data_IF_001479511049
#
_entry.id   IF_001479511049
#
_cell.length_a   1.000
_cell.length_b   1.000
_cell.length_c   1.000
_cell.angle_alpha   90.00
_cell.angle_beta   90.00
_cell.angle_gamma   90.00
#
_symmetry.space_group_name_H-M   'P 1'
#
loop_
_entity.id
_entity.type
_entity.pdbx_description
1 polymer ?
#
# COMPACT_ATOMS: atom_id res chain seq x y z
N UNK A 1 6.96 -12.56 26.81
CA UNK A 1 6.33 -13.30 28.01
C UNK A 1 5.19 -11.86 28.47
N UNK A 2 4.17 -11.31 28.78
CA UNK A 2 3.67 -10.03 29.01
C UNK A 2 3.44 -10.02 30.08
N UNK A 3 3.46 -8.90 30.67
CA UNK A 3 3.85 -9.11 32.49
C UNK A 3 2.18 -8.84 32.85
N UNK A 4 1.73 -9.78 34.00
CA UNK A 4 0.20 -9.78 34.11
C UNK A 4 0.12 -8.65 34.24
N UNK A 5 -0.94 -8.32 34.08
CA UNK A 5 -2.09 -6.86 34.77
C UNK A 5 -2.26 -7.39 36.12
N UNK A 6 -1.71 -6.64 36.94
CA UNK A 6 -1.87 -6.75 38.58
C UNK A 6 -3.29 -5.09 38.70
N UNK A 7 -3.54 -5.22 40.20
CA UNK A 7 -3.94 -4.44 40.48
C UNK A 7 -3.80 -2.77 40.74
N UNK A 8 -1.99 -3.36 41.40
CA UNK A 8 -1.51 -2.05 40.74
C UNK A 8 -1.30 -0.89 39.98
N UNK A 9 -1.66 -1.50 38.68
CA UNK A 9 -1.55 -1.14 37.55
C UNK A 9 -2.72 0.30 37.07
N UNK A 10 -3.88 -1.14 37.80
CA UNK A 10 -5.24 -0.13 37.60
C UNK A 10 -5.18 1.09 38.44
N UNK A 11 -4.33 1.07 40.30
CA UNK A 11 -4.57 2.05 41.04
C UNK A 11 -3.66 3.46 40.20
N UNK A 12 -2.26 2.82 39.58
CA UNK A 12 -1.48 3.66 39.04
C UNK A 12 -2.19 4.32 37.78
N UNK A 13 -2.87 3.91 37.20
CA UNK A 13 -3.48 4.73 35.97
C UNK A 13 -4.78 5.65 36.59
N UNK A 14 -5.58 5.11 37.95
CA UNK A 14 -6.05 6.42 38.15
C UNK A 14 -5.22 7.64 38.48
N UNK A 15 -4.49 7.83 39.46
CA UNK A 15 -3.46 8.34 39.99
C UNK A 15 -2.88 9.32 38.94
N UNK A 16 -2.76 8.71 37.61
CA UNK A 16 -1.71 9.44 36.89
C UNK A 16 -3.24 10.08 36.18
N UNK A 17 -4.40 9.34 35.87
CA UNK A 17 -5.17 10.21 35.55
C UNK A 17 -5.97 11.43 36.12
N UNK A 18 -6.37 11.48 37.41
CA UNK A 18 -6.08 12.61 38.63
C UNK A 18 -5.22 13.70 38.76
N UNK A 19 -3.55 12.98 37.74
CA UNK A 19 -2.93 14.26 37.56
C UNK A 19 -3.15 15.30 36.23
N UNK A 20 -3.88 15.11 35.24
CA UNK A 20 -4.46 15.23 34.34
C UNK A 20 -3.25 14.70 33.32
N UNK A 21 -2.58 13.76 33.20
CA UNK A 21 -1.37 13.43 32.09
C UNK A 21 -2.12 12.42 31.14
N UNK A 22 -1.63 12.74 30.30
CA UNK A 22 -2.09 12.19 28.48
C UNK A 22 -2.00 10.29 28.60
N UNK A 23 -2.42 10.11 27.61
CA UNK A 23 -2.62 8.15 28.00
C UNK A 23 -0.72 8.27 27.63
N UNK A 24 -0.18 9.12 26.57
CA UNK A 24 1.37 8.41 25.79
C UNK A 24 2.09 9.07 27.34
N UNK A 25 1.66 10.18 28.56
CA UNK A 25 2.65 10.30 29.48
C UNK A 25 2.38 9.16 30.62
N UNK A 26 1.12 8.57 30.28
CA UNK A 26 0.87 7.73 31.30
C UNK A 26 1.69 6.53 31.48
N UNK A 27 1.60 6.26 29.69
CA UNK A 27 2.54 5.28 29.06
C UNK A 27 3.76 4.75 29.22
N UNK A 28 4.78 6.14 29.37
CA UNK A 28 6.03 6.37 29.20
C UNK A 28 6.59 6.21 30.92
N UNK A 29 5.48 6.34 31.62
CA UNK A 29 6.16 6.75 33.15
C UNK A 29 5.75 4.87 33.67
N UNK A 30 4.89 4.16 33.13
CA UNK A 30 4.41 3.07 33.93
C UNK A 30 5.34 2.22 33.23
N UNK A 31 5.89 2.55 32.11
CA UNK A 31 6.74 1.71 30.78
C UNK A 31 5.78 0.86 30.31
N UNK A 32 4.65 1.07 29.90
CA UNK A 32 3.58 0.31 29.47
C UNK A 32 3.15 0.87 28.02
N UNK A 33 2.55 0.03 27.35
CA UNK A 33 2.21 0.17 26.03
C UNK A 33 0.92 1.16 26.21
N UNK A 34 0.81 1.92 25.06
CA UNK A 34 0.05 2.76 25.94
C UNK A 34 -1.58 2.11 25.37
N UNK A 35 -1.80 1.03 24.37
CA UNK A 35 -3.15 0.42 24.12
C UNK A 35 -3.55 -0.59 25.50
N UNK A 36 -2.37 -0.53 26.56
CA UNK A 36 -2.90 -1.46 27.24
C UNK A 36 -3.31 -0.40 28.41
N UNK A 37 -2.45 0.62 28.65
CA UNK A 37 -3.26 2.33 29.39
C UNK A 37 -4.50 2.41 28.42
N UNK A 38 -5.06 2.12 27.56
CA UNK A 38 -6.48 2.37 27.30
C UNK A 38 -7.06 1.28 28.11
N UNK A 39 -7.50 0.37 27.69
CA UNK A 39 -8.06 -0.72 28.08
C UNK A 39 -8.18 -0.74 29.47
N UNK A 40 -7.02 -0.53 30.37
CA UNK A 40 -7.12 -0.46 32.08
C UNK A 40 -7.83 0.98 31.99
N UNK A 41 -7.82 1.55 31.27
CA UNK A 41 -8.44 2.70 32.04
C UNK A 41 -10.46 2.87 31.48
N UNK A 42 -10.05 1.81 30.35
CA UNK A 42 -11.61 1.58 30.24
C UNK A 42 -12.31 0.83 30.95
N UNK A 43 -11.66 0.00 31.36
CA UNK A 43 -11.94 -0.88 32.42
C UNK A 43 -11.96 -0.21 33.81
N UNK A 44 -11.36 1.13 34.20
CA UNK A 44 -12.10 1.76 35.07
C UNK A 44 -12.64 2.86 35.61
N UNK A 45 -13.30 2.79 34.00
CA UNK A 45 -14.63 4.01 33.60
C UNK A 45 -14.02 5.54 32.88
N UNK A 46 -12.53 5.19 33.04
CA UNK A 46 -11.62 6.59 32.58
C UNK A 46 -11.81 6.71 31.10
N UNK A 47 -11.93 8.00 31.03
CA UNK A 47 -11.47 8.16 29.38
C UNK A 47 -10.36 9.41 29.55
N UNK A 48 -9.44 9.12 28.35
CA UNK A 48 -8.84 10.19 28.39
C UNK A 48 -9.27 10.98 27.29
N UNK A 49 -9.29 12.55 27.75
CA UNK A 49 -10.28 13.06 26.88
C UNK A 49 -8.73 13.53 25.75
N UNK A 50 -8.85 13.72 24.05
CA UNK A 50 -7.84 14.17 23.36
C UNK A 50 -8.28 15.71 23.44
N UNK A 51 -6.91 16.31 23.79
CA UNK A 51 -7.23 17.40 23.96
C UNK A 51 -7.61 18.25 22.82
N UNK A 52 -8.46 19.41 22.52
CA UNK A 52 -8.80 20.36 21.70
C UNK A 52 -7.70 20.36 20.33
N UNK A 53 -7.03 20.67 20.46
CA UNK A 53 -5.67 20.69 19.52
C UNK A 53 -5.58 19.53 18.89
N UNK A 54 -4.91 18.34 19.42
CA UNK A 54 -5.30 17.40 18.83
C UNK A 54 -6.44 17.00 17.95
N UNK A 55 -7.79 17.19 18.48
CA UNK A 55 -8.74 16.82 17.14
C UNK A 55 -8.63 18.21 16.16
N UNK A 56 -8.46 19.56 16.51
CA UNK A 56 -8.58 20.48 15.83
C UNK A 56 -7.00 19.60 14.26
N UNK A 57 -5.95 19.59 14.72
CA UNK A 57 -5.15 18.92 13.85
C UNK A 57 -5.74 17.88 13.21
N UNK A 58 -6.02 16.86 13.60
CA UNK A 58 -6.58 15.74 12.98
C UNK A 58 -7.70 15.65 12.18
N UNK A 59 -8.86 17.01 12.74
CA UNK A 59 -9.85 17.84 11.23
C UNK A 59 -8.96 18.11 10.15
N UNK A 60 -7.76 18.95 10.91
CA UNK A 60 -7.47 19.94 9.77
C UNK A 60 -6.32 18.96 8.62
N UNK A 61 -5.73 17.42 9.35
CA UNK A 61 -4.94 16.35 8.24
C UNK A 61 -5.91 15.67 7.74
N UNK A 62 -7.38 15.69 8.05
CA UNK A 62 -8.48 14.65 7.41
C UNK A 62 -8.84 15.68 5.88
N UNK A 63 -9.09 16.97 6.16
CA UNK A 63 -9.51 18.07 4.71
C UNK A 63 -8.40 18.12 3.98
N UNK A 64 -7.01 18.00 4.21
CA UNK A 64 -5.91 17.55 3.36
C UNK A 64 -5.71 16.18 2.65
N UNK A 65 -6.18 15.63 3.40
CA UNK A 65 -6.41 14.38 3.08
C UNK A 65 -7.51 14.02 1.88
N UNK A 66 -8.37 14.26 1.94
CA UNK A 66 -9.23 14.35 1.00
C UNK A 66 -9.10 14.97 0.00
N UNK A 67 -8.11 16.30 -0.31
CA UNK A 67 -7.93 17.35 -1.20
C UNK A 67 -6.53 16.44 -1.74
N UNK A 68 -5.85 15.91 -0.97
CA UNK A 68 -4.69 15.25 -2.12
C UNK A 68 -5.18 14.17 -2.25
N UNK A 69 -6.55 13.35 -2.22
CA UNK A 69 -7.30 12.45 -3.06
C UNK A 69 -7.57 12.69 -4.47
N UNK A 70 -8.39 14.23 -4.04
CA UNK A 70 -9.00 14.50 -5.54
C UNK A 70 -7.87 14.80 -6.95
N UNK A 71 -6.47 15.67 -6.15
CA UNK A 71 -5.38 16.15 -6.76
C UNK A 71 -5.01 14.61 -7.31
N UNK A 72 -4.53 13.71 -6.56
CA UNK A 72 -4.36 12.56 -7.53
C UNK A 72 -4.70 11.56 -8.21
N UNK A 73 -6.27 11.72 -8.28
CA UNK A 73 -7.10 11.61 -9.01
C UNK A 73 -6.80 12.27 -10.41
N UNK A 74 -6.89 13.47 -10.33
CA UNK A 74 -6.86 14.46 -11.62
C UNK A 74 -5.53 13.85 -12.20
N UNK A 75 -4.46 14.15 -11.91
CA UNK A 75 -3.00 13.82 -12.40
C UNK A 75 -3.02 12.52 -12.90
N UNK A 76 -3.54 11.23 -12.20
CA UNK A 76 -3.73 10.05 -12.56
C UNK A 76 -4.72 10.11 -14.05
N UNK A 77 -5.29 10.62 -14.60
CA UNK A 77 -6.45 11.36 -15.65
C UNK A 77 -5.82 11.76 -16.31
N UNK A 78 -5.06 12.96 -16.14
CA UNK A 78 -3.99 13.42 -17.09
C UNK A 78 -3.19 12.85 -17.49
N UNK A 79 -2.11 11.80 -16.78
CA UNK A 79 -1.58 10.87 -17.29
C UNK A 79 -2.26 9.92 -18.06
N UNK A 80 -3.87 9.41 -17.84
CA UNK A 80 -4.34 8.44 -18.60
C UNK A 80 -4.77 8.80 -20.21
N UNK A 81 -4.95 10.12 -20.04
CA UNK A 81 -5.05 10.99 -21.29
C UNK A 81 -4.35 10.87 -22.33
N UNK A 82 -3.04 11.18 -21.90
CA UNK A 82 -2.01 11.44 -22.28
C UNK A 82 -1.12 10.40 -22.86
N UNK A 83 -1.40 9.08 -22.30
CA UNK A 83 -1.27 7.92 -21.96
C UNK A 83 -2.21 7.07 -23.85
N UNK A 84 -3.10 7.59 -23.77
CA UNK A 84 -4.49 7.25 -24.65
C UNK A 84 -4.11 7.73 -25.93
N UNK A 85 -3.80 9.11 -25.42
CA UNK A 85 -3.64 10.18 -26.84
C UNK A 85 -2.23 9.70 -27.50
N UNK A 86 -1.16 8.69 -27.01
CA UNK A 86 -0.02 8.02 -27.40
C UNK A 86 -0.69 6.91 -28.48
N UNK A 87 -1.54 6.10 -27.87
CA UNK A 87 -1.76 4.67 -27.60
C UNK A 87 -2.57 4.90 -29.70
N UNK A 88 -3.22 6.02 -29.31
CA UNK A 88 -4.99 6.54 -30.61
C UNK A 88 -4.07 7.00 -31.79
N UNK A 89 -3.30 7.93 -31.66
CA UNK A 89 -2.13 8.44 -32.89
C UNK A 89 -1.88 7.75 -33.79
N UNK A 90 -1.78 7.85 -34.92
CA UNK A 90 -0.85 7.40 -35.72
C UNK A 90 0.62 6.98 -35.26
N UNK A 91 0.32 5.72 -35.31
CA UNK A 91 1.84 5.13 -34.99
C UNK A 91 3.04 5.36 -35.56
N UNK A 92 3.66 6.02 -35.28
CA UNK A 92 5.02 6.66 -36.25
C UNK A 92 6.10 5.70 -35.38
N UNK A 93 6.25 4.30 -36.00
CA UNK A 93 7.04 3.30 -35.32
C UNK A 93 8.46 3.95 -35.79
N UNK A 94 9.25 4.25 -34.69
CA UNK A 94 10.11 4.35 -35.03
C UNK A 94 11.06 3.58 -35.56
N UNK A 95 12.44 4.35 -36.29
CA UNK A 95 13.00 3.43 -37.19
C UNK A 95 13.58 2.21 -37.00
N UNK A 96 13.98 2.22 -35.12
CA UNK A 96 14.18 0.92 -34.99
C UNK A 96 13.52 -0.21 -34.36
N UNK A 97 12.09 -0.18 -34.84
CA UNK A 97 10.84 -1.03 -34.02
C UNK A 97 10.27 -1.45 -35.58
N UNK A 98 10.44 -0.48 -36.32
CA UNK A 98 9.99 -0.55 -37.97
C UNK A 98 10.97 -1.74 -38.43
N UNK A 99 12.50 -1.79 -38.20
CA UNK A 99 13.28 -2.82 -38.55
C UNK A 99 12.93 -4.13 -38.36
N UNK A 100 12.18 -4.44 -36.83
CA UNK A 100 12.08 -5.53 -36.03
C UNK A 100 11.00 -5.99 -36.29
N UNK A 101 9.86 -5.16 -36.53
CA UNK A 101 8.71 -5.87 -37.52
C UNK A 101 8.82 -6.35 -38.66
N UNK A 102 9.39 -5.12 -39.62
CA UNK A 102 9.79 -6.03 -41.11
C UNK A 102 10.75 -7.02 -40.90
N UNK A 103 11.83 -7.54 -40.44
CA UNK A 103 12.35 -8.64 -39.96
C UNK A 103 11.41 -10.01 -39.70
N UNK A 104 10.78 -9.70 -39.05
CA UNK A 104 9.74 -10.97 -38.35
C UNK A 104 8.84 -11.16 -39.34
N UNK A 105 8.35 -10.23 -40.82
CA UNK A 105 7.59 -10.48 -41.70
C UNK A 105 8.16 -10.81 -42.96
N UNK A 106 9.48 -11.15 -42.69
CA UNK A 106 10.50 -11.40 -44.11
C UNK A 106 11.16 -12.93 -43.75
N UNK A 107 10.78 -13.69 -42.82
CA UNK A 107 10.84 -15.06 -42.59
C UNK A 107 10.27 -15.78 -43.75
N UNK A 108 11.53 -16.40 -44.70
CA UNK A 108 10.79 -17.10 -45.66
C UNK A 108 9.89 -18.32 -44.85
N UNK A 109 9.14 -18.76 -45.71
CA UNK A 109 8.41 -20.06 -45.57
C UNK A 109 8.69 -21.47 -45.50
N UNK A 110 9.80 -21.36 -45.68
CA UNK A 110 10.45 -22.70 -46.37
C UNK A 110 11.21 -22.82 -44.69
N UNK A 111 11.85 -21.87 -43.78
CA UNK A 111 12.45 -22.04 -42.47
C UNK A 111 11.24 -22.43 -41.43
N UNK A 112 10.16 -22.01 -41.75
CA UNK A 112 9.33 -22.46 -40.88
C UNK A 112 8.81 -24.02 -41.50
N UNK A 113 8.63 -24.47 -42.43
CA UNK A 113 8.27 -25.75 -42.74
C UNK A 113 9.70 -27.10 -42.29
N UNK A 114 10.81 -26.23 -42.47
CA UNK A 114 11.80 -27.06 -41.81
C UNK A 114 12.29 -27.11 -40.64
N UNK A 115 11.65 -26.35 -39.54
CA UNK A 115 11.92 -26.06 -38.62
C UNK A 115 10.64 -26.97 -37.66
N UNK A 116 9.46 -27.29 -37.97
CA UNK A 116 8.85 -27.99 -37.87
C UNK A 116 8.51 -29.11 -38.31
N UNK A 117 9.37 -30.05 -39.04
CA UNK A 117 9.80 -30.86 -39.36
C UNK A 117 10.84 -31.60 -38.51
N UNK A 118 12.11 -30.96 -38.19
CA UNK A 118 12.97 -30.86 -36.99
C UNK A 118 12.15 -31.13 -35.61
N UNK A 119 11.49 -30.63 -35.53
CA UNK A 119 10.38 -30.77 -33.85
C UNK A 119 9.83 -32.11 -34.12
N UNK A 120 9.48 -32.72 -34.75
CA UNK A 120 8.58 -33.47 -34.85
C UNK A 120 9.48 -34.69 -35.18
N UNK A 121 10.33 -35.04 -35.13
CA UNK A 121 11.37 -36.07 -35.21
C UNK A 121 12.55 -36.42 -34.03
N UNK A 122 12.13 -34.88 -33.27
CA UNK A 122 13.12 -35.26 -32.06
C UNK A 122 12.77 -35.57 -31.02
N UNK A 123 11.43 -36.05 -30.62
CA UNK A 123 10.83 -37.28 -29.40
C UNK A 123 10.65 -38.45 -29.53
N UNK A 124 11.70 -39.20 -29.27
CA UNK A 124 11.67 -40.61 -28.90
C UNK A 124 10.06 -40.76 -27.80
N UNK A 125 9.00 -41.76 -28.34
CA UNK A 125 7.77 -42.11 -27.62
C UNK A 125 8.30 -42.82 -26.46
N UNK A 126 8.35 -42.48 -25.22
CA UNK A 126 8.29 -43.37 -23.89
C UNK A 126 7.01 -42.24 -23.42
N UNK A 127 6.02 -44.14 -23.77
CA UNK A 127 4.96 -43.87 -22.45
C UNK A 127 4.12 -44.98 -23.11
N UNK A 128 4.06 -46.95 -23.15
CA UNK A 128 3.22 -47.78 -22.55
C UNK A 128 4.24 -48.44 -21.76
#
# INVERSE_FOLDING_TARGET
MARPITDKDRTAVRRLHAKGLTRNDTARKMGRSPSRVSKLAIEAGLTFDRGPEVIATTEARRIDLVAGRTQLAQDLHEGAEKLRAQHTGPCRLRPHQALRAARARAVPPLAAALWCRLVTEKTPHAHA
#
